data_IF_815595974831
#
_entry.id   IF_815595974831
#
_cell.length_a   1.000
_cell.length_b   1.000
_cell.length_c   1.000
_cell.angle_alpha   90.00
_cell.angle_beta   90.00
_cell.angle_gamma   90.00
#
_symmetry.space_group_name_H-M   'P 1'
#
loop_
_entity.id
_entity.type
_entity.pdbx_description
1 polymer ?
#
# COMPACT_ATOMS: atom_id res chain seq x y z
N UNK A 1 51.54 -6.21 -9.27
CA UNK A 1 51.67 -6.01 -10.83
C UNK A 1 50.46 -6.98 -11.86
N UNK A 2 49.57 -6.24 -12.85
CA UNK A 2 48.91 -7.11 -13.61
C UNK A 2 47.46 -6.45 -12.62
N UNK A 3 46.41 -6.36 -14.05
CA UNK A 3 46.73 -5.25 -15.34
C UNK A 3 45.09 -4.83 -15.65
N UNK A 4 45.11 -3.32 -15.63
CA UNK A 4 43.74 -2.99 -16.08
C UNK A 4 43.18 -4.02 -17.47
N UNK A 5 42.10 -3.62 -17.69
CA UNK A 5 41.19 -4.16 -19.00
C UNK A 5 40.18 -3.48 -19.03
N UNK A 6 40.30 -1.70 -19.74
CA UNK A 6 39.38 -0.68 -20.72
C UNK A 6 38.48 -1.52 -21.40
N UNK A 7 37.64 -1.56 -21.23
CA UNK A 7 36.98 -1.96 -22.11
C UNK A 7 35.53 -1.08 -22.51
N UNK A 8 36.06 0.36 -23.77
CA UNK A 8 34.87 0.89 -24.32
C UNK A 8 34.15 -0.10 -25.27
N UNK A 9 32.81 0.04 -24.97
CA UNK A 9 31.20 -0.03 -25.91
C UNK A 9 31.12 1.20 -26.52
N UNK A 10 31.09 1.58 -27.83
CA UNK A 10 30.26 2.33 -28.27
C UNK A 10 29.07 3.29 -27.98
N UNK A 11 28.84 4.10 -28.27
CA UNK A 11 27.59 5.30 -28.81
C UNK A 11 26.73 4.59 -29.87
N UNK A 12 25.40 4.18 -29.73
CA UNK A 12 24.40 3.95 -31.47
C UNK A 12 23.72 4.68 -31.03
N UNK A 13 23.99 5.92 -31.39
CA UNK A 13 22.29 6.76 -31.74
C UNK A 13 21.39 6.36 -33.04
N UNK A 14 20.48 5.78 -33.11
CA UNK A 14 19.71 6.25 -33.52
C UNK A 14 18.13 7.28 -33.57
N UNK A 15 18.50 7.90 -34.64
CA UNK A 15 16.92 8.98 -34.22
C UNK A 15 16.43 8.36 -35.10
N UNK A 16 14.59 8.58 -34.41
CA UNK A 16 13.48 8.48 -35.60
C UNK A 16 12.85 9.42 -35.64
N UNK A 17 12.76 10.33 -36.06
CA UNK A 17 12.18 12.02 -37.10
C UNK A 17 10.71 11.32 -37.74
N UNK A 18 9.62 11.60 -36.73
CA UNK A 18 8.09 11.18 -37.72
C UNK A 18 7.25 12.36 -37.18
N UNK A 19 7.34 13.09 -37.97
CA UNK A 19 6.37 14.38 -37.69
C UNK A 19 4.96 13.83 -38.57
N UNK A 20 3.66 13.72 -37.65
CA UNK A 20 2.61 13.80 -38.53
C UNK A 20 1.71 14.49 -38.09
N UNK A 21 2.11 16.20 -38.93
CA UNK A 21 1.25 16.98 -39.15
C UNK A 21 0.20 16.69 -39.57
N UNK A 22 -1.25 16.87 -39.07
CA UNK A 22 -2.51 16.72 -39.58
C UNK A 22 -3.33 17.92 -39.36
N UNK A 23 -3.40 19.04 -40.34
CA UNK A 23 -3.97 20.25 -40.01
C UNK A 23 -5.21 19.85 -41.13
N UNK A 24 -7.20 19.59 -40.37
CA UNK A 24 -8.06 19.39 -41.00
C UNK A 24 -8.50 21.47 -40.49
N UNK A 25 -8.84 21.67 -41.93
CA UNK A 25 -9.47 22.93 -41.63
C UNK A 25 -10.85 22.67 -41.59
N UNK A 26 -11.34 23.09 -40.63
CA UNK A 26 -13.39 23.55 -40.80
C UNK A 26 -13.34 23.81 -41.78
N UNK A 27 -14.43 24.43 -42.23
CA UNK A 27 -15.51 25.20 -42.82
C UNK A 27 -16.52 25.63 -42.34
N UNK A 28 -16.32 26.96 -41.96
CA UNK A 28 -17.42 27.97 -41.60
C UNK A 28 -18.68 27.94 -42.58
N UNK A 29 -19.37 27.36 -42.28
CA UNK A 29 -21.07 27.88 -42.87
C UNK A 29 -21.75 28.40 -42.03
N UNK A 30 -22.03 29.71 -42.03
CA UNK A 30 -23.55 30.41 -41.59
C UNK A 30 -24.74 30.00 -42.04
N UNK A 31 -25.57 30.48 -41.23
CA UNK A 31 -26.87 31.15 -41.21
C UNK A 31 -27.95 30.05 -41.18
N UNK A 32 -28.77 29.87 -39.98
CA UNK A 32 -30.24 29.99 -40.05
C UNK A 32 -30.45 30.24 -38.65
N UNK A 33 -31.38 30.61 -38.30
CA UNK A 33 -32.30 31.73 -37.91
C UNK A 33 -33.10 30.61 -36.86
N UNK A 34 -33.22 31.15 -35.41
CA UNK A 34 -34.32 30.43 -34.64
C UNK A 34 -36.09 31.03 -34.55
N UNK A 35 -37.38 30.41 -34.42
CA UNK A 35 -37.96 30.15 -33.13
C UNK A 35 -38.01 29.01 -33.27
N UNK A 36 -39.05 28.83 -31.74
CA UNK A 36 -38.60 29.02 -30.31
C UNK A 36 -39.25 28.14 -29.72
N UNK A 37 -39.11 28.20 -27.93
CA UNK A 37 -39.69 27.47 -26.98
C UNK A 37 -40.80 26.57 -27.13
N UNK A 38 -40.30 25.30 -26.91
CA UNK A 38 -41.57 24.29 -25.55
C UNK A 38 -40.61 23.29 -25.02
N UNK A 39 -41.27 23.95 -23.89
CA UNK A 39 -40.97 23.41 -22.02
C UNK A 39 -40.91 21.58 -22.33
N UNK A 40 -39.97 21.00 -21.34
CA UNK A 40 -39.89 19.55 -20.75
C UNK A 40 -39.60 18.42 -22.00
N UNK A 41 -38.00 18.63 -21.58
CA UNK A 41 -37.29 17.38 -21.76
C UNK A 41 -36.03 17.53 -20.47
N UNK A 42 -36.66 16.35 -19.50
CA UNK A 42 -35.40 15.82 -18.56
C UNK A 42 -33.90 16.06 -19.18
N UNK A 43 -32.93 16.10 -18.16
CA UNK A 43 -32.00 16.05 -19.01
C UNK A 43 -31.64 14.90 -18.64
N UNK A 44 -31.27 13.85 -19.64
CA UNK A 44 -30.59 12.90 -19.20
C UNK A 44 -29.01 12.90 -19.15
N UNK A 45 -28.71 13.39 -18.36
CA UNK A 45 -27.20 13.50 -18.05
C UNK A 45 -26.20 12.16 -18.19
N UNK A 46 -25.72 11.61 -19.35
CA UNK A 46 -24.92 10.64 -19.36
C UNK A 46 -23.64 10.99 -19.37
N UNK A 47 -23.71 10.79 -18.23
CA UNK A 47 -22.23 10.43 -17.40
C UNK A 47 -21.80 9.23 -17.63
N UNK A 48 -20.31 9.27 -18.95
CA UNK A 48 -19.63 8.22 -19.07
C UNK A 48 -19.15 7.91 -17.59
N UNK A 49 -19.85 6.71 -17.41
CA UNK A 49 -19.33 6.03 -16.64
C UNK A 49 -18.06 5.42 -16.40
N UNK A 50 -16.66 5.60 -16.10
CA UNK A 50 -15.27 5.10 -16.21
C UNK A 50 -15.64 3.83 -15.35
N UNK A 51 -15.14 2.73 -15.33
CA UNK A 51 -15.92 1.55 -14.56
C UNK A 51 -14.95 2.17 -13.10
N UNK A 52 -15.89 2.81 -12.38
CA UNK A 52 -15.41 2.53 -10.99
C UNK A 52 -15.60 1.21 -10.04
N UNK A 53 -14.70 0.31 -9.85
CA UNK A 53 -14.84 -1.07 -9.19
C UNK A 53 -15.56 0.19 -7.44
N UNK A 54 -16.36 0.24 -7.42
CA UNK A 54 -17.07 0.68 -6.54
C UNK A 54 -17.45 -0.62 -5.62
N UNK A 55 -15.94 -1.44 -5.23
CA UNK A 55 -15.84 -2.23 -4.49
C UNK A 55 -16.13 -0.66 -2.81
N UNK A 56 -17.41 -0.45 -1.90
CA UNK A 56 -17.76 0.31 -1.26
C UNK A 56 -16.25 0.41 0.10
N UNK A 57 -15.86 1.92 -0.43
CA UNK A 57 -14.83 2.12 -0.21
C UNK A 57 -14.45 1.92 1.39
N UNK A 58 -13.90 0.53 2.21
CA UNK A 58 -13.58 0.32 3.36
C UNK A 58 -12.80 0.68 4.27
N UNK A 59 -13.15 1.21 4.96
CA UNK A 59 -11.84 1.37 6.21
C UNK A 59 -10.76 -0.05 6.51
N UNK A 60 -9.41 0.37 6.83
CA UNK A 60 -8.41 -0.81 7.59
C UNK A 60 -9.05 -2.09 7.67
N UNK A 61 -9.54 -1.77 8.99
CA UNK A 61 -10.60 -2.45 9.69
C UNK A 61 -11.36 -3.21 9.20
N UNK A 62 -12.41 -2.96 8.29
CA UNK A 62 -13.53 -3.44 7.39
C UNK A 62 -12.62 -4.02 6.08
N UNK A 63 -11.57 -4.34 5.85
CA UNK A 63 -10.78 -4.42 4.45
C UNK A 63 -10.08 -5.34 5.43
N UNK A 64 -9.62 -5.87 6.27
CA UNK A 64 -8.76 -6.41 6.79
C UNK A 64 -9.88 -8.05 7.31
N UNK A 65 -11.12 -7.28 7.63
CA UNK A 65 -12.53 -8.30 7.86
C UNK A 65 -12.81 -9.14 7.05
N UNK A 66 -12.59 -8.61 6.05
CA UNK A 66 -12.90 -9.72 4.50
C UNK A 66 -11.84 -10.65 3.97
N UNK A 67 -10.73 -10.45 4.53
CA UNK A 67 -9.52 -11.19 4.49
C UNK A 67 -9.30 -12.33 5.07
N UNK A 68 -9.74 -13.78 5.16
CA UNK A 68 -9.57 -15.04 5.40
C UNK A 68 -8.53 -15.38 6.13
N UNK A 69 -7.52 -14.98 5.64
CA UNK A 69 -5.99 -15.10 5.93
C UNK A 69 -5.47 -14.47 7.29
N UNK A 70 -6.42 -13.00 7.49
CA UNK A 70 -5.92 -11.95 8.37
C UNK A 70 -7.12 -12.26 9.68
N UNK A 71 -7.51 -13.10 10.25
CA UNK A 71 -8.83 -13.73 11.11
C UNK A 71 -8.51 -12.94 12.12
N UNK A 72 -7.37 -13.31 12.90
CA UNK A 72 -6.72 -13.29 14.06
C UNK A 72 -6.26 -11.97 13.92
N UNK A 73 -5.77 -11.49 13.17
CA UNK A 73 -5.43 -10.26 13.47
C UNK A 73 -6.34 -9.17 13.94
N UNK A 74 -7.53 -9.53 12.95
CA UNK A 74 -9.15 -9.03 13.36
C UNK A 74 -9.63 -9.43 14.42
N UNK A 75 -9.22 -10.62 15.06
CA UNK A 75 -9.51 -10.60 16.74
C UNK A 75 -8.70 -9.93 17.59
N UNK A 76 -6.93 -9.93 17.12
CA UNK A 76 -6.17 -9.09 18.09
C UNK A 76 -6.37 -7.61 18.22
N UNK A 77 -7.20 -7.19 17.29
CA UNK A 77 -7.34 -5.68 17.04
C UNK A 77 -8.39 -5.26 17.65
N UNK A 78 -9.90 -6.17 17.62
CA UNK A 78 -10.86 -6.03 18.75
C UNK A 78 -10.36 -6.25 20.05
N UNK A 79 -9.62 -7.39 20.19
CA UNK A 79 -9.35 -7.37 21.78
C UNK A 79 -8.41 -6.45 22.30
N UNK A 80 -7.42 -5.78 21.53
CA UNK A 80 -6.82 -4.26 22.01
C UNK A 80 -6.90 -3.10 22.13
N UNK A 81 -9.02 -2.98 21.72
CA UNK A 81 -9.43 -1.71 21.57
C UNK A 81 -9.04 -0.91 20.63
N UNK A 82 -7.94 -1.34 19.18
CA UNK A 82 -7.81 -0.76 18.45
C UNK A 82 -8.66 -0.08 17.44
N UNK A 83 -9.82 -0.48 16.96
CA UNK A 83 -11.16 -0.55 16.13
C UNK A 83 -11.09 1.17 15.63
N UNK A 84 -11.28 1.96 16.78
CA UNK A 84 -11.37 3.44 17.11
C UNK A 84 -10.35 4.36 16.35
N UNK A 85 -9.04 3.77 16.74
CA UNK A 85 -7.60 4.24 16.36
C UNK A 85 -7.65 4.02 14.47
N UNK A 86 -7.67 3.16 14.29
CA UNK A 86 -7.34 2.29 12.85
C UNK A 86 -8.51 2.91 12.06
N UNK A 87 -9.63 3.47 12.52
CA UNK A 87 -10.65 4.03 11.84
C UNK A 87 -10.54 5.65 12.00
N UNK A 88 -9.29 5.67 12.30
CA UNK A 88 -8.90 7.56 12.04
C UNK A 88 -8.96 8.32 11.02
N UNK A 89 -8.55 9.45 10.77
CA UNK A 89 -7.96 9.59 9.49
C UNK A 89 -6.51 9.97 9.49
N UNK A 90 -6.32 8.67 8.66
CA UNK A 90 -4.99 8.43 8.17
C UNK A 90 -4.13 9.20 7.41
N UNK A 91 -3.09 8.83 6.69
CA UNK A 91 -3.20 8.02 6.09
C UNK A 91 -1.87 6.68 7.19
N UNK A 92 -2.67 5.31 7.29
CA UNK A 92 -1.58 4.88 7.48
C UNK A 92 -1.44 3.66 6.80
N UNK A 93 -0.13 2.56 7.42
CA UNK A 93 -0.06 1.21 6.78
C UNK A 93 0.33 -0.04 7.75
N UNK A 94 -0.60 -0.54 7.53
CA UNK A 94 -0.73 -1.80 8.71
C UNK A 94 -0.34 -3.18 7.54
N UNK A 95 0.98 -3.45 8.57
CA UNK A 95 1.87 -4.77 8.65
C UNK A 95 0.63 -5.83 9.11
N UNK A 96 -0.23 -6.64 7.96
CA UNK A 96 -0.79 -7.19 8.22
C UNK A 96 -0.28 -9.08 8.84
N UNK A 97 -0.09 -9.42 10.01
CA UNK A 97 0.33 -10.65 10.45
C UNK A 97 -0.82 -11.74 9.34
N UNK A 98 -0.52 -12.72 8.52
CA UNK A 98 -1.52 -13.56 8.47
C UNK A 98 -1.35 -14.63 9.75
N UNK A 99 -2.86 -15.56 9.45
CA UNK A 99 -2.71 -16.22 10.80
C UNK A 99 -1.53 -17.73 11.00
N UNK A 100 -0.93 -17.96 9.53
CA UNK A 100 0.19 -18.86 9.90
C UNK A 100 1.05 -18.00 10.39
N UNK A 101 1.42 -16.54 10.44
CA UNK A 101 2.43 -15.79 11.23
C UNK A 101 2.12 -15.98 12.58
N UNK A 102 0.76 -15.78 13.60
CA UNK A 102 -0.16 -16.33 14.59
C UNK A 102 0.81 -18.14 15.24
N UNK A 103 0.20 -19.16 14.57
CA UNK A 103 0.56 -20.09 14.72
C UNK A 103 2.16 -20.39 14.42
N UNK A 104 3.00 -19.55 14.27
CA UNK A 104 4.14 -19.32 14.38
C UNK A 104 4.87 -18.67 15.55
N UNK A 105 3.81 -18.06 16.40
CA UNK A 105 4.22 -17.81 17.99
C UNK A 105 4.28 -18.87 18.71
N UNK A 106 4.88 -19.16 19.80
CA UNK A 106 4.26 -19.98 20.65
C UNK A 106 3.44 -19.47 21.68
N UNK A 107 2.46 -20.96 21.75
CA UNK A 107 1.23 -20.56 22.28
C UNK A 107 0.78 -19.90 23.50
N UNK A 108 2.14 -20.30 24.36
CA UNK A 108 1.92 -19.42 25.50
C UNK A 108 2.04 -18.20 25.58
N UNK A 109 2.92 -17.56 24.67
CA UNK A 109 3.43 -16.28 24.37
C UNK A 109 1.50 -15.61 23.64
N UNK A 110 1.32 -16.10 22.75
CA UNK A 110 0.08 -16.18 22.10
C UNK A 110 -0.96 -15.50 23.15
N UNK A 111 -1.37 -16.71 23.74
CA UNK A 111 -2.50 -17.08 25.08
C UNK A 111 -1.56 -15.49 25.87
N UNK A 112 -0.76 -14.98 26.46
CA UNK A 112 -0.49 -13.86 27.23
C UNK A 112 -1.00 -12.64 26.23
N UNK A 113 -0.52 -12.66 25.07
CA UNK A 113 -1.23 -11.45 24.23
C UNK A 113 -2.06 -11.58 23.97
N UNK A 114 -3.07 -12.66 23.49
CA UNK A 114 -4.65 -12.27 24.00
C UNK A 114 -5.34 -11.83 25.28
N UNK A 115 -5.01 -12.39 26.33
CA UNK A 115 -5.54 -12.17 27.53
C UNK A 115 -4.93 -10.39 28.40
N UNK A 116 -4.16 -10.11 27.51
CA UNK A 116 -3.45 -8.86 27.82
C UNK A 116 -3.56 -7.42 26.91
N UNK A 117 -4.74 -6.60 26.82
CA UNK A 117 -5.14 -6.19 25.47
C UNK A 117 -4.05 -5.03 26.04
N UNK A 118 -3.31 -4.79 26.70
CA UNK A 118 -2.27 -3.71 26.80
C UNK A 118 -1.11 -4.18 25.79
N UNK A 119 -0.45 -5.42 25.95
CA UNK A 119 0.42 -6.15 25.42
C UNK A 119 -0.28 -5.98 23.92
N UNK A 120 -1.54 -6.48 23.47
CA UNK A 120 -1.95 -6.83 22.46
C UNK A 120 -1.86 -5.07 21.35
N UNK A 121 -2.22 -4.41 22.31
CA UNK A 121 -2.14 -3.01 21.87
C UNK A 121 -0.79 -2.60 21.60
N UNK A 122 0.41 -3.02 22.17
CA UNK A 122 1.27 -2.23 22.37
C UNK A 122 2.48 -3.27 20.87
N UNK A 123 2.00 -4.05 20.69
CA UNK A 123 2.62 -5.16 19.89
C UNK A 123 1.62 -4.66 18.26
N UNK A 124 0.44 -4.48 18.52
CA UNK A 124 -0.04 -4.08 17.23
C UNK A 124 -0.04 -2.86 16.67
N UNK A 125 0.43 -1.78 17.70
CA UNK A 125 1.08 -0.45 17.30
C UNK A 125 2.23 -0.65 16.68
N UNK A 126 3.23 -1.74 16.77
CA UNK A 126 4.11 -1.82 16.13
C UNK A 126 3.97 -2.17 14.93
N UNK A 127 3.25 -3.03 14.79
CA UNK A 127 2.14 -3.39 13.34
C UNK A 127 2.00 -2.18 12.42
N UNK A 128 1.40 -1.00 13.08
CA UNK A 128 0.98 -0.07 12.64
C UNK A 128 2.48 1.17 12.13
N UNK A 129 2.40 1.48 10.82
CA UNK A 129 3.05 2.57 10.60
C UNK A 129 2.63 3.87 10.03
N UNK A 130 2.85 4.85 10.67
CA UNK A 130 2.22 6.21 10.41
C UNK A 130 2.60 7.13 9.25
N UNK A 131 2.03 6.97 8.42
CA UNK A 131 1.86 7.31 6.31
C UNK A 131 1.60 6.46 5.60
N UNK A 132 1.52 6.70 4.35
CA UNK A 132 1.18 5.76 3.09
C UNK A 132 2.70 5.07 2.71
N UNK A 133 2.96 4.24 2.89
CA UNK A 133 4.16 3.14 2.53
C UNK A 133 3.38 2.06 1.15
N UNK A 134 2.95 3.03 0.31
CA UNK A 134 2.61 1.80 -0.73
C UNK A 134 4.00 1.05 -1.35
N UNK A 135 3.75 0.11 -2.46
CA UNK A 135 5.16 -0.82 -2.80
C UNK A 135 5.94 0.51 -3.74
N UNK A 136 5.98 1.32 -4.26
CA UNK A 136 6.29 2.20 -4.97
C UNK A 136 7.21 3.06 -4.29
N UNK A 137 6.33 3.07 -3.05
CA UNK A 137 7.34 4.05 -1.65
C UNK A 137 8.43 3.40 -1.21
N UNK A 138 8.06 1.97 -0.49
CA UNK A 138 8.64 1.14 -0.30
C UNK A 138 10.15 0.87 -1.18
N UNK A 139 9.72 0.37 -2.17
CA UNK A 139 10.98 0.68 -3.62
C UNK A 139 11.99 1.88 -3.39
N UNK A 140 11.01 2.86 -3.24
CA UNK A 140 12.14 4.05 -3.78
C UNK A 140 12.52 4.43 -2.49
N UNK A 141 12.07 3.86 -1.14
CA UNK A 141 13.06 3.99 0.19
C UNK A 141 14.41 3.38 0.04
N UNK A 142 13.85 2.33 -0.16
CA UNK A 142 15.33 1.51 -0.72
C UNK A 142 16.34 1.26 -0.80
N UNK A 143 15.65 2.14 -2.55
CA UNK A 143 16.79 2.33 -3.78
C UNK A 143 17.43 3.64 -3.15
N UNK A 144 17.12 4.43 -2.39
CA UNK A 144 17.34 5.92 -1.76
C UNK A 144 18.49 5.69 -0.80
N UNK A 145 18.03 4.59 0.10
CA UNK A 145 18.84 3.90 1.25
C UNK A 145 20.20 2.99 1.04
N UNK A 146 20.39 2.69 -0.28
CA UNK A 146 20.98 1.90 -0.84
C UNK A 146 20.74 0.04 -0.30
N UNK A 147 19.71 -0.25 -0.30
CA UNK A 147 18.64 -1.68 -0.64
C UNK A 147 18.54 -1.36 1.07
N UNK A 148 18.43 -0.35 2.12
CA UNK A 148 18.05 -0.56 3.43
C UNK A 148 17.20 0.72 3.47
N UNK A 149 16.03 0.51 3.86
CA UNK A 149 15.02 1.46 4.83
C UNK A 149 14.30 1.51 6.12
N UNK A 150 13.92 2.78 6.60
CA UNK A 150 13.78 2.58 8.09
C UNK A 150 12.21 3.08 8.15
N UNK A 151 11.63 2.53 9.07
CA UNK A 151 9.87 2.99 8.92
C UNK A 151 10.12 2.98 10.36
N UNK A 152 9.29 4.17 10.56
CA UNK A 152 8.53 4.23 12.24
C UNK A 152 7.15 3.95 12.38
N UNK A 153 6.81 2.90 13.55
CA UNK A 153 5.92 2.44 14.15
C UNK A 153 4.64 3.47 14.97
N UNK A 154 3.65 3.04 15.28
CA UNK A 154 2.79 4.15 15.88
C UNK A 154 3.42 3.97 17.75
N UNK A 155 3.79 2.88 17.85
CA UNK A 155 4.71 2.61 18.87
C UNK A 155 5.81 3.05 19.27
N UNK A 156 6.29 3.97 18.27
CA UNK A 156 7.26 4.84 18.12
C UNK A 156 9.12 3.77 17.97
N UNK A 157 8.96 2.60 17.68
CA UNK A 157 9.89 2.05 17.15
C UNK A 157 9.91 2.18 15.57
N UNK A 158 11.42 1.66 15.08
CA UNK A 158 11.69 1.62 14.16
C UNK A 158 11.83 0.04 13.72
N UNK A 159 11.15 0.01 12.75
CA UNK A 159 11.42 -1.11 11.93
C UNK A 159 12.46 -1.06 10.22
N UNK A 160 13.52 -2.13 10.34
CA UNK A 160 13.89 -2.01 9.14
C UNK A 160 13.79 -2.67 8.22
N UNK A 161 13.73 -2.30 6.56
CA UNK A 161 13.37 -2.72 5.41
C UNK A 161 14.67 -3.08 4.39
N UNK A 162 14.45 -4.28 4.41
CA UNK A 162 15.55 -4.77 3.50
C UNK A 162 15.22 -5.85 2.46
N UNK A 163 15.94 -5.80 1.53
CA UNK A 163 15.83 -7.07 0.10
C UNK A 163 16.78 -8.71 0.84
N UNK A 164 15.92 -9.46 0.70
CA UNK A 164 16.44 -10.61 1.07
C UNK A 164 15.78 -11.87 0.38
N UNK A 165 16.45 -12.11 -0.66
CA UNK A 165 16.37 -13.40 -1.65
C UNK A 165 15.30 -12.82 -2.58
N UNK A 166 15.18 -11.39 -3.08
CA UNK A 166 14.98 -10.15 -4.10
C UNK A 166 12.92 -10.33 -3.56
N UNK A 167 12.91 -11.11 -1.90
CA UNK A 167 11.42 -10.62 -1.49
C UNK A 167 11.94 -9.37 -0.32
N UNK A 168 10.89 -8.25 -0.04
CA UNK A 168 11.15 -7.50 0.81
C UNK A 168 10.74 -8.10 1.98
N UNK A 169 11.94 -7.69 2.94
CA UNK A 169 11.80 -8.02 4.76
C UNK A 169 12.01 -6.95 5.38
N UNK A 170 11.22 -7.37 6.43
CA UNK A 170 11.01 -6.14 7.95
C UNK A 170 12.00 -6.87 8.77
N UNK A 171 12.97 -5.99 9.91
CA UNK A 171 13.29 -6.72 10.76
C UNK A 171 13.09 -5.33 12.08
N UNK A 172 12.54 -6.04 13.01
CA UNK A 172 12.12 -5.67 13.90
C UNK A 172 13.27 -5.15 14.79
N UNK A 173 12.95 -4.26 15.80
CA UNK A 173 14.21 -3.94 17.02
C UNK A 173 15.27 -5.30 17.85
N UNK A 174 14.33 -6.06 18.10
CA UNK A 174 14.51 -7.72 18.46
C UNK A 174 15.84 -8.11 17.49
N UNK A 175 15.99 -7.93 16.34
CA UNK A 175 16.53 -8.24 15.03
C UNK A 175 15.57 -9.77 14.28
N UNK A 176 13.91 -9.74 14.47
CA UNK A 176 13.06 -10.52 14.08
C UNK A 176 12.73 -10.43 12.54
N UNK A 177 13.28 -11.12 11.22
CA UNK A 177 13.12 -10.72 10.24
C UNK A 177 12.10 -12.11 9.50
N UNK A 178 10.98 -10.72 9.25
CA UNK A 178 10.00 -11.03 8.50
C UNK A 178 9.39 -10.75 7.11
N UNK A 179 8.71 -11.34 6.25
CA UNK A 179 9.48 -11.32 4.65
C UNK A 179 7.29 -11.08 4.14
N UNK A 180 7.61 -9.50 3.50
CA UNK A 180 6.51 -9.28 3.01
C UNK A 180 5.68 -10.19 1.74
N UNK A 181 3.84 -10.43 2.13
CA UNK A 181 3.75 -11.49 1.39
C UNK A 181 3.06 -11.24 0.22
N UNK A 182 2.46 -10.05 0.86
CA UNK A 182 1.12 -9.22 -0.14
C UNK A 182 1.40 -7.94 0.31
N UNK A 183 1.24 -7.33 -1.16
CA UNK A 183 1.20 -5.52 -1.46
C UNK A 183 -0.16 -4.91 -1.26
N UNK A 184 -0.23 -3.72 -0.90
CA UNK A 184 -0.88 -2.44 -1.54
C UNK A 184 -2.08 -2.87 -1.76
N UNK A 185 -2.65 -3.40 -0.93
CA UNK A 185 -4.20 -3.87 -0.32
C UNK A 185 -5.24 -2.55 -0.02
N UNK A 186 -5.90 -1.93 -0.78
CA UNK A 186 -6.18 -0.72 -0.43
C UNK A 186 -7.11 -0.48 0.52
N UNK A 187 -7.15 0.85 1.28
CA UNK A 187 -8.12 0.96 1.82
C UNK A 187 -8.55 2.34 2.33
N UNK A 188 -10.08 3.29 2.58
CA UNK A 188 -10.12 4.39 2.50
C UNK A 188 -9.03 5.42 3.21
N UNK A 189 -8.25 4.87 4.54
CA UNK A 189 -7.07 5.51 5.39
C UNK A 189 -6.20 4.70 5.56
N UNK A 190 -5.88 4.10 4.52
CA UNK A 190 -4.09 3.84 4.00
C UNK A 190 -4.39 2.49 3.41
N UNK A 191 -3.14 1.61 3.61
CA UNK A 191 -2.56 0.49 3.18
C UNK A 191 -2.76 -0.45 3.81
N UNK A 192 -2.94 -1.97 3.51
CA UNK A 192 -2.26 -2.88 4.24
C UNK A 192 -1.51 -3.80 3.42
N UNK A 193 -0.36 -4.14 3.89
CA UNK A 193 0.60 -5.26 3.57
C UNK A 193 0.61 -6.29 4.29
N UNK A 194 0.52 -7.17 3.48
CA UNK A 194 0.94 -8.79 4.24
C UNK A 194 2.01 -9.30 4.53
N UNK A 195 2.42 -9.99 5.68
CA UNK A 195 3.52 -10.39 6.31
C UNK A 195 3.34 -11.65 6.90
N UNK A 196 4.79 -12.52 6.97
CA UNK A 196 4.66 -13.78 7.03
C UNK A 196 4.86 -14.15 8.76
N UNK A 197 5.23 -13.28 9.25
CA UNK A 197 5.72 -12.94 11.00
C UNK A 197 4.98 -12.14 11.47
N UNK A 198 5.45 -11.82 12.96
CA UNK A 198 4.78 -10.99 14.32
C UNK A 198 6.26 -10.45 14.31
N UNK A 199 5.94 -9.31 14.26
CA UNK A 199 6.73 -8.29 14.80
C UNK A 199 6.60 -8.20 16.65
N UNK A 200 7.59 -8.11 17.20
CA UNK A 200 7.85 -7.91 18.49
C UNK A 200 8.09 -6.71 18.68
N UNK A 201 7.26 -6.30 19.53
CA UNK A 201 7.84 -4.76 20.25
C UNK A 201 8.34 -5.18 21.43
N UNK A 202 9.95 -4.07 22.14
CA UNK A 202 10.19 -4.60 23.59
C UNK A 202 9.55 -4.13 24.39
#
# INVERSE_FOLDING_TARGET
MKKLALTAIAVLSIGFLSNNLFAQTVPRDTTRKNPPMDTTRKATTTTTTAPTDTAAAKDIVATLANVAEESDLVAAIKTANLETELKGTGPFTVLAPNNGAFDAIPKGKLDSLMKDPTKAATILRGHIVAGKYDKAALIKALTDGKGKATLKTMDGQTLMLSVVNKKLAITDAQGNVVEVTSFDTPATNGIIDGINGVLMSK
#
